data_IF_256194507541
#
_entry.id   IF_256194507541
#
_cell.length_a   1.000
_cell.length_b   1.000
_cell.length_c   1.000
_cell.angle_alpha   90.00
_cell.angle_beta   90.00
_cell.angle_gamma   90.00
#
_symmetry.space_group_name_H-M   'P 1'
#
loop_
_entity.id
_entity.type
_entity.pdbx_description
1 polymer ?
#
# COMPACT_ATOMS: atom_id res chain seq x y z
N UNK A 1 0.38 -74.01 -7.64
CA UNK A 1 0.59 -72.72 -8.46
C UNK A 1 -0.95 -71.85 -8.30
N UNK A 2 -0.50 -70.83 -7.59
CA UNK A 2 -1.14 -69.53 -7.16
C UNK A 2 -0.78 -68.95 -5.48
N UNK A 3 0.30 -68.48 -5.02
CA UNK A 3 0.22 -67.84 -4.28
C UNK A 3 1.71 -66.64 -4.35
N UNK A 4 1.57 -66.04 -5.29
CA UNK A 4 2.29 -64.53 -5.38
C UNK A 4 1.49 -63.44 -5.32
N UNK A 5 0.09 -63.56 -5.36
CA UNK A 5 -0.72 -62.64 -6.26
C UNK A 5 -1.15 -61.96 -5.13
N UNK A 6 -1.83 -62.84 -4.15
CA UNK A 6 -2.44 -62.23 -2.68
C UNK A 6 -1.47 -61.67 -2.22
N UNK A 7 -0.24 -61.53 -1.63
CA UNK A 7 0.70 -61.23 -0.77
C UNK A 7 1.68 -59.66 -0.99
N UNK A 8 0.89 -59.19 -2.18
CA UNK A 8 1.22 -58.25 -3.15
C UNK A 8 -0.15 -57.27 -2.54
N UNK A 9 -0.98 -57.72 -2.62
CA UNK A 9 -2.29 -57.02 -2.89
C UNK A 9 -2.54 -56.65 -1.39
N UNK A 10 -1.97 -56.82 -0.44
CA UNK A 10 -2.71 -56.69 0.95
C UNK A 10 -1.99 -55.34 1.45
N UNK A 11 -0.50 -55.07 1.01
CA UNK A 11 0.35 -53.78 1.36
C UNK A 11 -0.22 -52.51 -0.03
N UNK A 12 -0.37 -52.95 -0.85
CA UNK A 12 -0.66 -52.03 -1.85
C UNK A 12 -2.10 -51.39 -1.37
N UNK A 13 -3.31 -51.90 -1.29
CA UNK A 13 -4.77 -51.54 -0.61
C UNK A 13 -4.36 -50.72 0.93
N UNK A 14 -3.46 -51.17 1.20
CA UNK A 14 -3.26 -50.34 2.80
C UNK A 14 -2.75 -49.42 2.52
N UNK A 15 -1.20 -49.51 1.40
CA UNK A 15 -0.96 -48.04 1.22
C UNK A 15 -2.14 -46.85 0.62
N UNK A 16 -2.64 -47.66 -0.12
CA UNK A 16 -4.15 -46.98 -0.89
C UNK A 16 -5.14 -46.27 0.18
N UNK A 17 -5.16 -46.84 1.56
CA UNK A 17 -6.74 -46.17 2.12
C UNK A 17 -5.15 -45.09 3.62
N UNK A 18 -3.80 -45.40 3.28
CA UNK A 18 -3.36 -44.45 4.21
C UNK A 18 -3.13 -42.83 3.11
N UNK A 19 -2.81 -43.23 2.12
CA UNK A 19 -3.11 -42.17 1.14
C UNK A 19 -4.30 -41.54 0.63
N UNK A 20 -5.64 -42.34 1.00
CA UNK A 20 -6.62 -41.65 1.20
C UNK A 20 -6.84 -41.22 2.31
N UNK A 21 -6.78 -41.69 3.34
CA UNK A 21 -6.97 -41.11 4.57
C UNK A 21 -5.55 -39.27 5.02
N UNK A 22 -4.68 -39.61 4.79
CA UNK A 22 -3.95 -38.41 4.44
C UNK A 22 -4.41 -37.45 3.82
N UNK A 23 -4.84 -37.92 2.53
CA UNK A 23 -5.33 -36.53 1.80
C UNK A 23 -6.70 -35.61 2.52
N UNK A 24 -7.33 -36.56 3.79
CA UNK A 24 -8.70 -35.76 4.03
C UNK A 24 -8.37 -35.01 5.50
N UNK A 25 -7.00 -35.57 6.07
CA UNK A 25 -6.37 -34.91 7.36
C UNK A 25 -5.27 -34.34 7.29
N UNK A 26 -4.83 -32.91 8.10
CA UNK A 26 -3.68 -31.99 7.97
C UNK A 26 -3.44 -32.70 8.85
N UNK A 27 -1.64 -32.74 8.70
CA UNK A 27 -0.84 -33.32 9.13
C UNK A 27 0.34 -32.30 9.17
N UNK A 28 0.84 -32.23 10.41
CA UNK A 28 1.73 -30.76 10.78
C UNK A 28 3.36 -31.35 10.08
N UNK A 29 3.22 -30.13 9.25
CA UNK A 29 4.66 -29.74 8.79
C UNK A 29 5.60 -29.11 9.66
N UNK A 30 6.57 -29.56 10.08
CA UNK A 30 7.98 -29.18 10.15
C UNK A 30 8.72 -28.53 9.02
N UNK A 31 9.13 -27.65 8.59
CA UNK A 31 10.22 -27.19 7.80
C UNK A 31 11.43 -26.78 8.25
N UNK A 32 12.68 -26.24 7.93
CA UNK A 32 14.07 -25.97 8.42
C UNK A 32 13.98 -24.78 9.74
N UNK A 33 12.93 -24.02 9.33
CA UNK A 33 12.92 -22.50 9.67
C UNK A 33 11.81 -22.33 11.01
N UNK A 34 11.22 -23.56 11.46
CA UNK A 34 10.25 -24.02 11.94
C UNK A 34 8.98 -22.76 12.18
N UNK A 35 8.70 -22.58 10.73
CA UNK A 35 7.58 -21.98 10.14
C UNK A 35 6.12 -22.72 10.88
N UNK A 36 5.66 -21.90 11.92
CA UNK A 36 4.01 -22.39 12.29
C UNK A 36 3.10 -22.44 11.57
N UNK A 37 2.11 -23.60 12.10
CA UNK A 37 1.12 -23.55 11.53
C UNK A 37 0.92 -24.47 9.94
N UNK A 38 2.04 -24.95 9.50
CA UNK A 38 2.10 -25.59 7.96
C UNK A 38 1.56 -26.71 8.35
N UNK A 39 0.79 -27.52 7.42
CA UNK A 39 0.09 -28.88 7.23
C UNK A 39 0.30 -29.49 5.86
N UNK A 40 0.43 -30.79 5.69
CA UNK A 40 0.89 -31.23 4.64
C UNK A 40 -1.14 -32.07 4.45
N UNK A 41 -1.48 -31.36 3.69
CA UNK A 41 -2.83 -31.76 3.38
C UNK A 41 -3.11 -31.76 1.66
N UNK A 42 -4.29 -32.30 1.36
CA UNK A 42 -4.26 -32.34 -0.25
C UNK A 42 -3.39 -32.70 -1.31
N UNK A 43 -2.02 -33.07 -1.33
CA UNK A 43 -0.88 -33.17 -1.83
C UNK A 43 -0.43 -31.99 -2.14
N UNK A 44 -0.16 -31.28 -0.75
CA UNK A 44 0.41 -29.78 -0.97
C UNK A 44 0.62 -29.42 0.36
N UNK A 45 1.33 -28.82 0.91
CA UNK A 45 2.05 -27.77 1.97
C UNK A 45 0.73 -26.39 1.66
N UNK A 46 0.33 -26.29 2.81
CA UNK A 46 -0.17 -25.09 3.44
C UNK A 46 0.16 -24.70 4.48
N UNK A 47 -0.42 -23.58 4.85
CA UNK A 47 -0.33 -22.60 5.68
C UNK A 47 -1.87 -22.33 6.24
N UNK A 48 -2.41 -22.74 7.65
CA UNK A 48 -3.29 -23.19 7.93
C UNK A 48 -2.99 -21.65 9.51
N UNK A 49 -3.97 -20.60 9.30
CA UNK A 49 -4.13 -19.68 9.98
C UNK A 49 -5.77 -19.99 11.08
N UNK A 50 -5.43 -20.28 11.64
CA UNK A 50 -6.46 -20.57 13.03
C UNK A 50 -7.24 -19.40 14.05
N UNK A 51 -6.54 -18.35 13.79
CA UNK A 51 -7.30 -16.89 14.09
C UNK A 51 -8.20 -16.32 13.49
N UNK A 52 -8.47 -16.55 12.24
CA UNK A 52 -9.75 -15.95 11.32
C UNK A 52 -10.92 -17.58 11.78
N UNK A 53 -11.70 -16.90 11.65
CA UNK A 53 -13.18 -17.59 12.21
C UNK A 53 -13.37 -18.63 10.31
N UNK A 54 -12.41 -17.81 9.72
CA UNK A 54 -12.35 -18.79 8.00
C UNK A 54 -11.44 -19.30 7.91
N UNK A 55 -11.55 -20.96 7.74
CA UNK A 55 -10.25 -22.03 7.32
C UNK A 55 -9.30 -21.09 6.30
N UNK A 56 -8.82 -19.85 5.84
CA UNK A 56 -7.97 -19.78 4.60
C UNK A 56 -6.99 -20.55 4.85
N UNK A 57 -7.00 -21.54 3.55
CA UNK A 57 -5.81 -22.15 3.05
C UNK A 57 -5.12 -21.68 2.33
N UNK A 58 -3.49 -21.38 2.49
CA UNK A 58 -3.21 -21.07 1.68
C UNK A 58 -2.07 -21.75 1.22
N UNK A 59 -1.83 -22.74 -0.08
CA UNK A 59 -0.94 -23.29 -0.65
C UNK A 59 0.69 -22.83 -0.52
N UNK A 60 1.08 -23.16 -0.08
CA UNK A 60 2.92 -22.87 0.44
C UNK A 60 3.64 -23.85 -1.07
N UNK A 61 3.05 -25.15 -0.64
CA UNK A 61 4.13 -25.97 -1.69
C UNK A 61 3.24 -27.43 -2.37
N UNK A 62 4.06 -27.68 -3.19
CA UNK A 62 3.21 -28.79 -4.25
C UNK A 62 3.32 -30.58 -3.62
N UNK A 63 3.21 -31.22 -5.08
CA UNK A 63 3.49 -32.54 -4.61
C UNK A 63 4.64 -33.08 -4.19
N UNK A 64 5.81 -31.86 -4.57
CA UNK A 64 7.40 -32.02 -4.49
C UNK A 64 7.47 -32.45 -3.15
N UNK A 65 7.13 -31.09 -2.48
CA UNK A 65 7.08 -30.74 -0.92
C UNK A 65 6.24 -31.48 -0.32
N UNK A 66 5.60 -32.13 -0.60
CA UNK A 66 4.14 -32.82 0.30
C UNK A 66 5.14 -34.05 0.70
N UNK A 67 5.68 -34.92 -0.59
CA UNK A 67 6.76 -36.21 -0.64
C UNK A 67 8.11 -35.91 -0.25
N UNK A 68 8.35 -34.71 0.18
CA UNK A 68 9.12 -34.39 0.79
C UNK A 68 11.19 -34.57 -0.06
N UNK A 69 10.65 -34.31 -1.78
CA UNK A 69 11.67 -34.53 -2.83
C UNK A 69 12.21 -33.76 -3.00
N UNK A 70 11.64 -32.41 -2.91
CA UNK A 70 11.83 -30.70 -2.46
C UNK A 70 11.29 -30.17 -0.97
N UNK A 71 12.16 -29.55 -0.65
CA UNK A 71 12.06 -29.26 0.92
C UNK A 71 11.47 -27.36 0.53
N UNK A 72 10.49 -27.02 1.64
CA UNK A 72 9.47 -26.07 1.64
C UNK A 72 10.48 -25.15 1.82
N UNK A 73 10.58 -23.96 0.78
CA UNK A 73 11.35 -22.95 1.53
C UNK A 73 10.64 -22.05 2.40
N UNK A 74 11.83 -21.49 3.16
CA UNK A 74 10.94 -20.72 4.25
C UNK A 74 10.63 -19.34 3.71
N UNK A 75 9.07 -18.61 4.57
CA UNK A 75 8.34 -18.04 3.95
C UNK A 75 9.28 -16.35 3.55
N UNK A 76 9.93 -16.13 4.51
CA UNK A 76 10.86 -15.10 4.67
C UNK A 76 12.09 -14.98 3.44
N UNK A 77 12.37 -16.28 3.11
CA UNK A 77 13.00 -16.41 1.73
C UNK A 77 12.64 -16.26 0.62
N UNK A 78 10.77 -16.87 0.55
CA UNK A 78 10.31 -16.21 -0.65
C UNK A 78 9.83 -14.74 -0.65
N UNK A 79 9.43 -14.39 0.29
CA UNK A 79 9.32 -12.85 -0.10
C UNK A 79 10.33 -12.44 0.00
N UNK A 80 11.25 -12.72 0.63
CA UNK A 80 12.77 -11.97 0.02
C UNK A 80 13.22 -11.86 -1.67
N UNK A 81 13.11 -13.05 -1.99
CA UNK A 81 13.43 -12.87 -2.98
C UNK A 81 12.23 -12.77 -4.28
N UNK A 82 11.16 -12.62 -3.49
CA UNK A 82 10.23 -11.67 -4.44
C UNK A 82 10.60 -10.56 -4.65
N UNK A 83 10.63 -9.63 -3.43
CA UNK A 83 11.20 -8.42 -3.12
C UNK A 83 12.30 -8.09 -3.64
N UNK A 84 13.23 -8.77 -3.76
CA UNK A 84 14.56 -8.56 -5.39
C UNK A 84 14.30 -8.59 -6.63
N UNK A 85 13.16 -9.48 -7.08
CA UNK A 85 12.70 -9.97 -8.10
C UNK A 85 11.81 -8.54 -8.47
N UNK A 86 10.87 -7.73 -7.97
CA UNK A 86 10.35 -6.94 -7.76
C UNK A 86 10.95 -5.29 -8.07
N UNK A 87 11.86 -5.16 -7.05
CA UNK A 87 13.19 -4.25 -7.47
C UNK A 87 13.61 -4.25 -8.72
N UNK A 88 14.62 -5.57 -9.12
CA UNK A 88 15.30 -5.52 -10.27
C UNK A 88 14.21 -5.43 -11.52
N UNK A 89 13.10 -5.84 -11.22
CA UNK A 89 12.04 -5.42 -12.35
C UNK A 89 11.63 -4.21 -12.58
N UNK A 90 11.52 -3.07 -11.80
CA UNK A 90 11.27 -1.98 -11.70
C UNK A 90 12.56 -1.06 -11.93
N UNK A 91 13.86 -1.31 -11.40
CA UNK A 91 15.15 -0.90 -12.12
C UNK A 91 15.29 -0.95 -13.41
N UNK A 92 15.03 -2.21 -14.19
CA UNK A 92 15.32 -2.52 -15.50
C UNK A 92 13.84 -1.61 -16.56
N UNK A 93 12.61 -1.74 -15.71
CA UNK A 93 11.80 -0.81 -16.62
C UNK A 93 12.40 1.01 -16.74
N UNK A 94 12.23 0.96 -15.62
CA UNK A 94 13.04 2.69 -15.41
C UNK A 94 14.00 2.77 -16.43
N UNK A 95 15.27 2.04 -16.22
CA UNK A 95 16.32 1.97 -17.31
C UNK A 95 15.99 2.23 -18.39
N UNK A 96 15.00 1.17 -19.09
CA UNK A 96 14.34 1.20 -20.38
C UNK A 96 13.56 2.46 -20.80
N UNK A 97 12.90 3.01 -19.92
CA UNK A 97 12.10 3.68 -20.02
C UNK A 97 12.85 5.39 -20.01
N UNK A 98 14.09 5.71 -19.61
CA UNK A 98 14.80 6.51 -19.19
C UNK A 98 13.87 7.80 -19.19
N UNK A 99 13.71 8.42 -17.85
CA UNK A 99 12.75 8.95 -17.31
C UNK A 99 13.91 10.19 -17.23
N UNK A 100 13.02 11.58 -17.43
CA UNK A 100 13.46 12.22 -17.37
C UNK A 100 13.17 13.66 -16.52
N UNK A 101 13.53 14.63 -15.83
CA UNK A 101 12.68 15.43 -14.86
C UNK A 101 12.16 16.33 -16.71
N UNK A 102 11.08 16.50 -16.04
CA UNK A 102 9.73 18.40 -16.71
C UNK A 102 10.07 19.35 -15.68
N UNK A 103 10.07 19.22 -14.75
CA UNK A 103 9.13 19.81 -13.49
C UNK A 103 8.43 19.32 -12.05
N UNK A 104 8.85 20.17 -11.20
CA UNK A 104 8.04 19.76 -10.05
C UNK A 104 7.69 18.26 -9.41
N UNK A 105 8.82 17.03 -9.67
CA UNK A 105 8.24 16.05 -9.64
C UNK A 105 8.11 15.06 -10.74
N UNK A 106 7.50 15.93 -11.85
CA UNK A 106 6.26 15.64 -12.80
C UNK A 106 7.95 14.99 -14.00
N UNK A 107 7.66 13.67 -14.41
CA UNK A 107 9.10 13.19 -15.54
C UNK A 107 8.25 13.20 -16.87
N UNK A 108 9.39 12.78 -17.98
CA UNK A 108 8.69 12.39 -19.18
C UNK A 108 9.45 11.28 -19.63
N UNK A 109 9.00 9.50 -19.89
CA UNK A 109 10.34 8.87 -21.09
C UNK A 109 10.32 8.75 -22.10
N UNK A 110 11.10 8.00 -22.62
CA UNK A 110 10.79 8.18 -23.94
C UNK A 110 9.90 7.67 -24.70
N UNK A 111 9.00 7.55 -24.03
CA UNK A 111 7.60 7.17 -25.09
C UNK A 111 6.92 7.95 -25.35
N UNK A 112 7.27 9.23 -24.54
CA UNK A 112 6.55 10.48 -24.28
C UNK A 112 5.26 10.54 -23.13
N UNK A 113 5.24 9.14 -22.03
CA UNK A 113 4.49 9.05 -21.06
C UNK A 113 4.95 10.09 -19.89
N UNK A 114 4.05 10.48 -19.51
CA UNK A 114 3.87 11.64 -17.85
C UNK A 114 3.75 10.30 -17.03
N UNK A 115 5.05 10.87 -15.69
CA UNK A 115 4.50 10.14 -14.53
C UNK A 115 5.42 10.78 -13.54
N UNK A 116 4.78 11.01 -12.48
CA UNK A 116 4.90 11.61 -10.97
C UNK A 116 5.90 10.57 -10.40
N UNK A 117 6.43 11.54 -10.21
CA UNK A 117 8.20 10.04 -9.17
C UNK A 117 7.53 10.23 -8.29
N UNK A 118 8.16 8.68 -7.58
CA UNK A 118 7.63 8.53 -6.04
C UNK A 118 9.01 7.52 -5.74
N UNK A 119 8.28 6.81 -4.19
CA UNK A 119 9.44 5.88 -3.66
C UNK A 119 8.39 4.68 -3.36
N UNK A 120 8.25 3.13 -3.59
CA UNK A 120 7.75 2.80 -2.92
C UNK A 120 9.06 1.68 -1.79
N UNK A 121 8.20 1.44 -0.84
CA UNK A 121 8.80 0.23 0.00
C UNK A 121 8.47 -0.72 -0.58
N UNK A 122 9.27 -1.75 -0.77
CA UNK A 122 8.70 -3.15 -1.32
C UNK A 122 9.21 -4.11 -0.31
N UNK A 123 8.50 -4.96 0.84
CA UNK A 123 9.18 -6.15 1.54
C UNK A 123 8.24 -5.66 2.88
N UNK A 124 8.64 -6.64 3.59
CA UNK A 124 8.00 -6.18 4.92
C UNK A 124 9.24 -5.70 5.74
N UNK A 125 9.02 -4.63 6.67
CA UNK A 125 9.40 -3.50 7.33
C UNK A 125 9.96 -2.55 6.17
N UNK A 126 9.77 -2.51 4.86
CA UNK A 126 10.65 -1.38 3.97
C UNK A 126 11.85 -0.81 3.77
N UNK A 127 12.49 -2.54 3.87
CA UNK A 127 13.48 -3.07 3.93
C UNK A 127 14.31 -2.48 2.19
N UNK A 128 13.53 -2.46 1.24
CA UNK A 128 14.02 -2.01 -0.23
C UNK A 128 13.26 -0.97 -1.02
N UNK A 129 13.61 0.60 -0.72
CA UNK A 129 12.90 1.44 -1.11
C UNK A 129 13.12 1.64 -3.46
N UNK A 130 12.31 1.57 -3.70
CA UNK A 130 12.33 1.44 -5.28
C UNK A 130 11.93 2.84 -5.45
N UNK A 131 12.83 3.68 -6.56
CA UNK A 131 11.91 4.91 -7.54
C UNK A 131 11.03 4.17 -8.35
N UNK A 132 9.65 4.68 -8.51
CA UNK A 132 8.75 4.61 -9.28
C UNK A 132 8.40 5.61 -9.85
N UNK A 133 6.93 5.47 -11.22
CA UNK A 133 6.22 6.86 -11.75
C UNK A 133 5.13 6.04 -11.70
N UNK A 134 4.19 7.44 -11.04
CA UNK A 134 2.61 7.34 -11.42
C UNK A 134 2.46 7.82 -12.42
N UNK A 135 1.73 7.09 -13.64
CA UNK A 135 1.45 7.77 -14.79
C UNK A 135 -0.19 7.53 -15.42
N UNK A 136 -0.73 6.85 -14.60
CA UNK A 136 -2.52 7.15 -13.93
C UNK A 136 -2.88 7.82 -12.80
N UNK A 137 -3.67 8.62 -13.05
CA UNK A 137 -4.82 8.87 -11.87
C UNK A 137 -5.08 7.57 -11.08
N UNK A 138 -5.08 8.08 -9.74
CA UNK A 138 -5.49 6.94 -8.78
C UNK A 138 -4.66 6.35 -7.77
N UNK A 139 -4.95 5.47 -7.54
CA UNK A 139 -3.46 3.93 -7.63
C UNK A 139 -3.39 3.72 -8.97
N UNK A 140 -3.18 4.20 -9.59
CA UNK A 140 -2.30 4.38 -11.06
C UNK A 140 -3.12 2.94 -11.97
N UNK A 141 -4.49 3.41 -11.79
CA UNK A 141 -5.62 2.91 -12.52
C UNK A 141 -6.35 3.39 -13.44
N UNK A 142 -6.61 4.93 -13.26
CA UNK A 142 -7.32 6.13 -13.75
C UNK A 142 -6.62 6.09 -14.79
N UNK A 143 -7.02 7.47 -15.61
CA UNK A 143 -7.00 8.26 -17.03
C UNK A 143 -5.15 8.55 -16.72
N UNK A 144 -4.37 8.53 -17.86
CA UNK A 144 -3.26 8.66 -17.96
C UNK A 144 -2.60 10.41 -17.46
N UNK A 145 -2.09 10.44 -16.76
CA UNK A 145 -1.13 11.69 -16.57
C UNK A 145 -1.43 12.72 -17.51
N UNK A 146 -0.66 11.98 -18.97
CA UNK A 146 -0.51 12.59 -20.16
C UNK A 146 -1.77 13.21 -20.63
N UNK A 147 -2.82 12.77 -20.37
CA UNK A 147 -4.34 13.32 -21.02
C UNK A 147 -5.11 14.54 -20.31
N UNK A 148 -4.32 14.46 -19.09
CA UNK A 148 -4.80 15.60 -18.44
C UNK A 148 -4.27 16.90 -17.83
N UNK A 149 -2.59 16.68 -17.81
CA UNK A 149 -2.00 17.62 -17.36
C UNK A 149 -1.22 18.35 -18.02
N UNK A 150 -1.73 20.10 -18.11
CA UNK A 150 -0.87 20.52 -18.63
C UNK A 150 0.44 21.13 -18.31
N UNK A 151 1.70 20.10 -19.08
CA UNK A 151 2.88 20.35 -18.25
C UNK A 151 3.62 21.74 -18.19
N UNK A 152 3.08 22.64 -19.54
CA UNK A 152 3.86 23.74 -19.35
C UNK A 152 3.18 24.85 -18.37
N UNK A 153 2.03 24.41 -17.83
CA UNK A 153 1.64 25.54 -16.22
C UNK A 153 1.76 24.80 -15.25
N UNK A 154 2.13 23.39 -15.34
CA UNK A 154 2.06 22.27 -13.98
C UNK A 154 3.32 23.20 -13.01
N UNK A 155 3.17 23.32 -11.85
CA UNK A 155 3.74 23.95 -10.54
C UNK A 155 2.96 22.97 -9.33
N UNK A 156 4.66 23.08 -8.51
CA UNK A 156 3.95 22.75 -7.13
C UNK A 156 3.37 23.85 -6.42
N UNK A 157 2.75 23.51 -5.21
CA UNK A 157 2.37 24.39 -4.38
C UNK A 157 3.00 24.11 -2.86
N UNK A 158 3.50 23.09 -3.17
CA UNK A 158 3.57 22.77 -1.64
C UNK A 158 2.73 21.98 -0.71
N UNK A 159 3.00 20.83 0.15
CA UNK A 159 2.09 20.36 1.02
C UNK A 159 1.51 19.33 0.03
N UNK A 160 2.59 18.62 -1.03
CA UNK A 160 1.63 17.67 -1.78
C UNK A 160 0.51 18.55 -2.47
N UNK A 161 0.44 19.30 -2.77
CA UNK A 161 -0.38 20.04 -3.88
C UNK A 161 -0.12 20.79 -4.75
N UNK A 162 -0.19 20.47 -6.45
CA UNK A 162 0.07 20.88 -7.24
C UNK A 162 -1.34 21.21 -7.78
N UNK A 163 -0.55 22.27 -9.49
CA UNK A 163 -1.74 22.94 -10.17
C UNK A 163 -1.28 22.99 -11.60
N UNK A 164 -2.03 22.91 -12.65
CA UNK A 164 -1.79 23.15 -13.58
C UNK A 164 -2.75 24.81 -14.06
N UNK A 165 -2.72 24.88 -15.00
CA UNK A 165 -3.87 26.46 -15.51
C UNK A 165 -5.56 25.79 -15.37
N UNK A 166 -5.89 24.40 -15.14
CA UNK A 166 -7.06 24.17 -15.29
C UNK A 166 -7.38 23.24 -13.66
N UNK A 167 -6.43 22.53 -13.13
CA UNK A 167 -6.96 21.87 -12.13
C UNK A 167 -6.08 21.65 -11.38
N UNK A 168 -6.63 21.43 -10.38
CA UNK A 168 -5.52 21.09 -8.86
C UNK A 168 -5.42 19.62 -8.50
N UNK A 169 -4.27 19.27 -8.13
CA UNK A 169 -3.86 17.85 -7.82
C UNK A 169 -3.46 17.75 -6.60
N UNK A 170 -3.43 16.50 -6.33
CA UNK A 170 -2.97 16.12 -4.88
C UNK A 170 -2.07 15.00 -5.03
N UNK A 171 -0.93 14.80 -3.97
CA UNK A 171 -0.18 13.46 -3.97
C UNK A 171 -0.42 13.27 -2.65
N UNK A 172 -1.07 11.63 -2.43
CA UNK A 172 -0.53 11.05 -1.28
C UNK A 172 0.04 9.79 -1.04
N UNK A 173 1.46 9.59 -0.22
CA UNK A 173 2.20 8.94 -0.60
C UNK A 173 1.92 7.53 0.59
N UNK A 174 1.79 6.57 -0.07
CA UNK A 174 1.45 5.05 1.05
C UNK A 174 3.34 4.39 0.85
N UNK A 175 3.67 3.36 1.93
CA UNK A 175 3.96 2.81 1.77
C UNK A 175 4.69 1.34 0.79
N UNK A 176 3.29 1.13 0.28
CA UNK A 176 3.11 0.08 -0.97
C UNK A 176 3.12 0.81 -2.19
N UNK A 177 3.34 2.04 -1.95
CA UNK A 177 3.13 3.61 -3.85
C UNK A 177 2.06 4.26 -3.19
N UNK A 178 2.18 5.81 -3.51
CA UNK A 178 1.12 6.76 -3.38
C UNK A 178 0.25 6.84 -5.04
N UNK A 179 -0.25 7.73 -4.57
CA UNK A 179 -2.03 8.16 -5.24
C UNK A 179 -1.69 9.73 -5.96
N UNK A 180 -2.23 10.01 -7.29
CA UNK A 180 -1.99 10.61 -7.69
C UNK A 180 -3.17 11.50 -8.06
N UNK A 181 -4.40 12.97 -7.64
CA UNK A 181 -5.59 12.48 -7.36
C UNK A 181 -5.95 13.87 -8.17
N UNK A 182 -6.53 14.13 -8.89
CA UNK A 182 -7.54 15.44 -9.20
C UNK A 182 -8.64 15.91 -8.81
N UNK A 183 -8.58 17.30 -8.11
CA UNK A 183 -9.48 17.88 -7.64
C UNK A 183 -10.93 18.33 -8.76
N UNK A 184 -12.00 18.06 -8.29
CA UNK A 184 -12.82 18.29 -9.22
C UNK A 184 -14.29 19.10 -9.44
N UNK A 185 -14.32 19.58 -7.70
CA UNK A 185 -15.04 20.42 -7.43
C UNK A 185 -14.10 21.55 -6.96
N UNK A 186 -13.55 21.97 -7.53
CA UNK A 186 -12.32 23.06 -6.52
C UNK A 186 -12.58 24.52 -7.20
N UNK A 187 -12.34 25.12 -6.75
CA UNK A 187 -12.29 27.18 -6.82
C UNK A 187 -10.84 27.17 -7.21
N UNK A 188 -10.54 26.95 -8.39
CA UNK A 188 -9.09 27.31 -8.85
C UNK A 188 -8.37 28.40 -8.24
N UNK A 189 -9.16 29.28 -9.05
CA UNK A 189 -8.77 30.75 -8.50
C UNK A 189 -7.59 31.41 -7.01
N UNK A 190 -8.91 30.48 -6.59
CA UNK A 190 -8.90 31.14 -4.62
C UNK A 190 -8.50 29.89 -4.22
N UNK A 191 -7.80 28.64 -4.63
CA UNK A 191 -7.09 27.53 -4.14
C UNK A 191 -5.64 28.22 -3.58
N UNK A 192 -5.22 27.98 -2.38
CA UNK A 192 -4.20 28.17 -1.31
C UNK A 192 -4.01 26.79 -0.51
N UNK A 193 -2.51 27.01 -0.01
CA UNK A 193 -2.05 26.12 0.85
C UNK A 193 -1.75 27.01 2.09
N UNK A 194 -2.45 26.28 3.19
CA UNK A 194 -2.91 26.98 4.58
C UNK A 194 -1.80 26.09 5.65
N UNK A 195 -1.07 25.38 5.33
CA UNK A 195 -0.68 24.41 6.64
C UNK A 195 0.84 23.11 5.95
N UNK A 196 0.55 22.68 6.84
CA UNK A 196 1.97 21.56 6.49
C UNK A 196 1.32 20.54 5.41
N UNK A 197 0.08 20.22 5.37
CA UNK A 197 -0.74 19.37 5.15
C UNK A 197 -2.09 19.65 4.66
N UNK A 198 -2.29 20.81 4.77
CA UNK A 198 -3.70 21.47 4.26
C UNK A 198 -3.82 22.22 3.10
N UNK A 199 -4.85 22.65 2.46
CA UNK A 199 -5.25 23.58 1.50
C UNK A 199 -6.85 24.14 1.65
N UNK A 200 -6.75 25.44 1.00
CA UNK A 200 -8.24 26.07 1.10
C UNK A 200 -8.67 26.26 -0.60
N UNK A 201 -9.70 26.36 -0.94
CA UNK A 201 -9.87 27.24 -1.83
C UNK A 201 -11.58 27.84 -1.06
N UNK A 202 -12.36 29.38 -1.88
CA UNK A 202 -13.47 29.95 -1.09
C UNK A 202 -14.45 29.73 -0.40
N UNK A 203 -14.66 28.18 -0.79
CA UNK A 203 -15.61 27.02 -0.54
C UNK A 203 -15.40 26.11 0.77
N UNK A 204 -14.57 25.17 0.28
CA UNK A 204 -13.92 23.95 0.82
C UNK A 204 -12.53 24.13 1.58
N UNK A 205 -11.99 22.62 2.41
CA UNK A 205 -10.88 22.59 3.10
C UNK A 205 -10.50 21.12 2.38
N UNK A 206 -9.56 21.00 2.38
CA UNK A 206 -8.50 19.89 1.29
C UNK A 206 -7.81 19.44 2.50
N UNK A 207 -7.40 17.97 2.60
CA UNK A 207 -6.04 17.05 2.90
C UNK A 207 -5.62 16.74 2.47
N UNK A 208 -3.81 16.80 1.98
CA UNK A 208 -2.95 16.28 1.24
C UNK A 208 -3.44 14.93 0.91
N UNK A 209 -3.60 14.09 1.58
CA UNK A 209 -4.31 12.53 2.03
C UNK A 209 -5.75 12.07 1.18
N UNK A 210 -6.62 13.20 1.67
CA UNK A 210 -8.04 12.73 1.57
C UNK A 210 -8.76 13.68 0.34
N UNK A 211 -8.30 14.48 0.12
CA UNK A 211 -8.51 15.95 -0.64
C UNK A 211 -9.83 16.77 0.16
N UNK A 212 -11.25 16.91 -0.22
CA UNK A 212 -12.06 17.50 0.52
C UNK A 212 -12.48 17.38 1.66
N UNK A 213 -12.43 17.96 2.92
CA UNK A 213 -12.79 17.67 4.68
C UNK A 213 -14.02 17.58 4.37
N UNK A 214 -15.01 16.40 4.70
CA UNK A 214 -16.44 17.31 5.22
C UNK A 214 -16.43 17.17 6.56
N UNK A 215 -17.73 17.94 7.07
CA UNK A 215 -18.55 18.46 8.28
C UNK A 215 -17.26 19.19 8.85
N UNK A 216 -16.67 19.95 8.38
CA UNK A 216 -15.93 20.81 8.56
C UNK A 216 -16.25 22.78 8.60
N UNK A 217 -15.93 23.72 9.81
CA UNK A 217 -16.38 25.08 9.77
C UNK A 217 -15.34 25.72 9.12
N UNK A 218 -15.43 26.20 7.26
CA UNK A 218 -14.35 26.12 6.74
C UNK A 218 -14.42 27.96 7.07
N UNK A 219 -15.27 28.73 8.06
CA UNK A 219 -15.38 29.94 8.41
C UNK A 219 -14.18 29.81 9.64
N UNK A 220 -14.13 29.34 10.37
CA UNK A 220 -13.63 29.72 11.71
C UNK A 220 -12.15 27.87 11.73
N UNK A 221 -11.96 27.50 10.40
CA UNK A 221 -10.58 26.60 10.29
C UNK A 221 -9.72 27.29 10.17
N UNK A 222 -8.56 26.98 11.00
CA UNK A 222 -7.28 27.29 11.52
C UNK A 222 -5.92 25.82 11.41
N UNK A 223 -5.24 26.62 11.06
CA UNK A 223 -3.75 25.67 10.91
C UNK A 223 -2.76 26.44 10.60
N UNK A 224 -1.79 26.04 10.64
CA UNK A 224 -0.11 27.08 10.49
C UNK A 224 0.50 26.04 10.10
N UNK A 225 1.69 26.54 9.54
CA UNK A 225 2.88 25.81 9.15
C UNK A 225 3.73 25.42 10.38
N UNK A 226 4.48 24.27 10.27
CA UNK A 226 5.06 23.73 11.36
C UNK A 226 4.24 23.16 12.54
N UNK A 227 2.85 23.09 12.40
CA UNK A 227 2.36 22.52 13.28
C UNK A 227 1.93 21.10 12.91
N UNK A 228 2.71 20.58 11.55
CA UNK A 228 2.01 19.29 11.05
C UNK A 228 1.04 18.52 10.50
N UNK A 229 0.06 17.73 10.85
CA UNK A 229 -1.01 17.46 10.42
C UNK A 229 -2.47 18.29 11.15
N UNK A 230 -1.92 19.48 12.56
CA UNK A 230 -3.07 19.32 12.99
C UNK A 230 -4.07 20.65 12.69
N UNK A 231 -4.94 20.88 13.06
CA UNK A 231 -5.84 21.82 12.68
C UNK A 231 -6.87 22.28 14.09
N UNK A 232 -7.48 23.28 13.67
CA UNK A 232 -8.99 23.32 14.46
C UNK A 232 -9.87 24.05 13.88
N UNK A 233 -11.13 24.01 14.15
CA UNK A 233 -12.53 24.85 14.12
C UNK A 233 -13.28 25.00 14.98
N UNK A 234 -14.73 26.12 15.11
CA UNK A 234 -15.52 25.91 15.94
C UNK A 234 -15.75 24.50 16.64
N UNK A 235 -16.01 23.60 15.77
CA UNK A 235 -16.39 22.42 16.34
C UNK A 235 -15.31 21.90 16.80
N UNK A 236 -14.04 21.93 17.23
CA UNK A 236 -12.64 20.65 17.40
C UNK A 236 -11.55 21.09 17.25
N UNK A 237 -10.34 19.82 17.48
CA UNK A 237 -9.51 19.96 16.88
C UNK A 237 -9.29 18.71 16.20
N UNK A 238 -8.19 18.77 14.97
CA UNK A 238 -8.06 17.54 14.59
C UNK A 238 -6.91 16.98 13.68
N UNK A 239 -6.69 16.23 13.45
CA UNK A 239 -5.08 15.58 13.25
C UNK A 239 -5.58 14.65 11.92
N UNK A 240 -4.91 15.37 10.65
CA UNK A 240 -5.03 14.14 9.38
C UNK A 240 -6.76 14.30 9.27
N UNK A 241 -7.45 15.50 9.55
CA UNK A 241 -8.75 15.56 9.44
C UNK A 241 -9.95 14.79 10.08
N UNK A 242 -8.94 13.57 11.14
CA UNK A 242 -9.70 13.27 11.97
C UNK A 242 -10.19 13.81 13.35
N UNK A 243 -11.02 13.67 14.08
CA UNK A 243 -11.66 14.88 15.31
C UNK A 243 -10.39 13.97 16.36
N UNK A 244 -10.00 14.86 17.22
CA UNK A 244 -9.11 14.11 18.16
C UNK A 244 -10.31 14.46 19.17
N UNK A 245 -10.12 13.14 20.07
CA UNK A 245 -11.26 13.04 21.77
C UNK A 245 -10.25 13.77 22.72
N UNK A 246 -10.41 15.03 23.21
CA UNK A 246 -9.49 15.68 23.95
C UNK A 246 -9.27 15.15 25.28
N UNK A 247 -10.47 14.49 25.92
CA UNK A 247 -11.39 14.00 27.01
C UNK A 247 -10.44 13.15 27.38
N UNK A 248 -10.28 11.90 26.75
CA UNK A 248 -9.81 10.93 26.97
C UNK A 248 -8.36 10.57 26.49
N UNK A 249 -7.94 10.83 25.22
CA UNK A 249 -6.83 10.31 24.47
C UNK A 249 -6.22 11.18 24.30
N UNK A 250 -5.85 12.71 24.29
CA UNK A 250 -4.84 13.56 23.77
C UNK A 250 -3.22 13.24 24.46
N UNK A 251 -2.56 13.01 23.49
CA UNK A 251 -1.05 12.51 23.35
C UNK A 251 -0.07 13.96 23.76
N UNK A 252 1.11 13.47 23.81
CA UNK A 252 1.46 14.34 24.36
C UNK A 252 2.20 16.06 23.03
N UNK A 253 2.18 15.37 21.63
CA UNK A 253 1.93 16.18 20.47
C UNK A 253 0.98 16.97 20.87
N UNK A 254 -0.37 16.29 20.59
CA UNK A 254 -1.97 16.75 20.67
C UNK A 254 -1.55 18.12 21.02
N UNK A 255 -1.30 17.82 22.22
CA UNK A 255 -1.31 19.04 23.55
C UNK A 255 -0.22 20.03 22.71
N UNK A 256 0.30 19.96 22.40
CA UNK A 256 1.60 21.26 21.67
C UNK A 256 0.62 21.46 21.41
N UNK A 257 0.34 20.86 19.82
CA UNK A 257 -0.35 21.52 18.58
C UNK A 257 -1.85 22.07 18.97
N UNK A 258 -2.38 22.31 20.30
CA UNK A 258 -3.59 22.64 20.46
C UNK A 258 -3.21 23.60 21.46
N UNK A 259 -2.04 23.80 21.73
CA UNK A 259 -1.68 25.33 22.54
C UNK A 259 -1.14 26.18 21.68
N UNK A 260 -0.47 25.70 20.52
CA UNK A 260 -0.57 26.81 19.01
C UNK A 260 -1.37 27.31 18.63
N UNK A 261 -2.73 26.11 18.25
CA UNK A 261 -3.83 26.25 17.57
C UNK A 261 -4.84 27.24 18.57
N UNK A 262 -4.52 26.92 19.47
CA UNK A 262 -5.47 28.33 20.82
C UNK A 262 -5.05 29.58 20.29
N UNK A 263 -3.64 29.88 20.48
CA UNK A 263 -2.82 31.35 20.24
C UNK A 263 -3.39 31.34 18.25
N UNK A 264 -3.89 31.13 17.87
CA UNK A 264 -4.13 31.44 16.39
C UNK A 264 -5.63 31.81 16.86
N UNK A 265 -5.56 33.69 16.27
CA UNK A 265 -6.67 34.80 16.04
C UNK A 265 -7.33 34.37 15.07
#
# INVERSE_FOLDING_TARGET
MKKPILLLTIPILLIGIFFLYNSYVPIEYKNECNDKHLYRYQFGIYQIDSMMQTRNLQQLGGVKEYFGFTKQPCEDSVRHYTNLRLTKGTDSLNNSLKWRLIKDNLYINKNGDLGFKEYKDLGDEGLTRVTDYITKFGFNEGKTLKSVIDTTTFKDLGSNFYKDKKHIYHYYSMLGGGQFYIDTNVDYKTFEVIGDVYAKDKNQIYLDRTGIMENIDYKTFKTAVGIGPYAKDKNGYYRWGDKIDTLNHSDEYDKEAIKILDKLR
#
